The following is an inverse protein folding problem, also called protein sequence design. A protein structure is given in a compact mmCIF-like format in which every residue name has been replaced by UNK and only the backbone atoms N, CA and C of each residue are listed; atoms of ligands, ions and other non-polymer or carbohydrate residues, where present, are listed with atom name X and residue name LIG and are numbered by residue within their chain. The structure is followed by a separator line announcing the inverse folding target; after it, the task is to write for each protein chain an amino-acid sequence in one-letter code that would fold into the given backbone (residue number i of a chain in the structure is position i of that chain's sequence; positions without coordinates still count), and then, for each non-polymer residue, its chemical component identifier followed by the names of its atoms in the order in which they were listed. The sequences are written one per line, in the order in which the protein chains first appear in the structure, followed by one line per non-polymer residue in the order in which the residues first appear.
data_IF_000153819063
#
_entry.id   IF_000153819063
#
_cell.length_a   1.000
_cell.length_b   1.000
_cell.length_c   1.000
_cell.angle_alpha   90.00
_cell.angle_beta   90.00
_cell.angle_gamma   90.00
#
_symmetry.space_group_name_H-M   'P 1'
#
loop_
_entity.id
_entity.type
_entity.pdbx_description
1 polymer ?
#
# COMPACT_ATOMS: atom_id res chain seq x y z
N UNK A 1 4.97 23.20 9.04
CA UNK A 1 3.62 22.02 9.27
C UNK A 1 4.81 21.23 10.38
N UNK A 2 3.83 20.97 11.06
CA UNK A 2 4.09 20.35 12.51
C UNK A 2 3.80 19.07 11.94
N UNK A 3 3.80 17.52 12.60
CA UNK A 3 3.79 16.78 11.50
C UNK A 3 3.89 15.78 13.13
N UNK A 4 2.77 14.52 13.08
CA UNK A 4 2.71 13.94 14.23
C UNK A 4 2.44 12.55 13.43
N UNK A 5 2.82 11.20 14.19
CA UNK A 5 3.11 10.06 13.59
C UNK A 5 2.10 9.65 15.45
N UNK A 6 1.20 8.51 14.75
CA UNK A 6 0.46 8.03 16.23
C UNK A 6 0.75 7.09 15.74
N UNK A 7 1.51 5.53 16.19
CA UNK A 7 1.45 4.80 16.14
C UNK A 7 1.40 3.47 17.23
N UNK A 8 0.69 2.64 16.93
CA UNK A 8 0.24 1.24 17.58
C UNK A 8 1.43 0.52 17.88
N UNK A 9 1.31 -0.21 19.36
CA UNK A 9 2.22 -0.67 19.85
C UNK A 9 2.45 -2.47 19.20
N UNK A 10 1.31 -3.60 19.41
CA UNK A 10 1.07 -4.43 19.80
C UNK A 10 1.24 -5.09 18.67
N UNK A 11 2.10 -5.89 17.97
CA UNK A 11 2.30 -6.22 16.93
C UNK A 11 2.50 -4.88 15.59
N UNK A 12 2.99 -4.28 16.00
CA UNK A 12 3.26 -3.21 15.39
C UNK A 12 4.66 -2.63 15.62
N UNK A 13 4.80 -2.63 16.84
CA UNK A 13 6.38 -1.75 17.09
C UNK A 13 7.09 -3.46 17.85
N UNK A 14 5.97 -3.79 19.00
CA UNK A 14 6.36 -5.17 19.19
C UNK A 14 6.11 -6.20 18.59
N UNK A 15 7.01 -6.93 18.19
CA UNK A 15 7.17 -8.09 17.50
C UNK A 15 6.07 -9.39 17.36
N UNK A 16 5.57 -9.36 18.80
CA UNK A 16 4.41 -10.22 19.24
C UNK A 16 3.45 -9.04 20.41
N UNK A 17 1.98 -9.11 19.88
CA UNK A 17 0.80 -8.93 20.45
C UNK A 17 1.17 -9.46 21.88
N UNK A 18 2.15 -8.27 22.47
CA UNK A 18 2.26 -8.98 24.05
C UNK A 18 0.97 -8.76 25.41
N UNK A 19 -0.23 -8.28 25.32
CA UNK A 19 -1.13 -8.61 25.31
C UNK A 19 -1.74 -10.03 25.62
N UNK A 20 -1.54 -10.25 24.11
CA UNK A 20 -1.61 -11.92 23.99
C UNK A 20 -0.98 -12.92 24.84
N UNK A 21 0.23 -12.80 24.50
CA UNK A 21 1.58 -13.25 25.05
C UNK A 21 1.13 -13.49 26.67
N UNK A 22 0.50 -12.30 26.90
CA UNK A 22 0.32 -12.27 29.20
C UNK A 22 -0.54 -12.76 29.36
N UNK A 23 -1.77 -12.72 28.38
CA UNK A 23 -2.94 -13.68 28.81
C UNK A 23 -2.90 -15.49 29.06
N UNK A 24 -2.25 -15.38 27.36
CA UNK A 24 -2.01 -16.72 27.42
C UNK A 24 -0.86 -17.63 28.26
N UNK A 25 -0.16 -16.59 29.27
CA UNK A 25 0.41 -17.51 30.15
C UNK A 25 -0.34 -17.32 31.52
N UNK A 26 -0.52 -16.24 31.95
CA UNK A 26 -1.28 -16.10 33.02
C UNK A 26 -2.69 -15.71 33.33
N UNK A 27 -3.54 -16.50 32.58
CA UNK A 27 -5.30 -16.58 33.04
C UNK A 27 -5.21 -17.76 33.52
N UNK A 28 -5.90 -18.29 34.60
CA UNK A 28 -6.48 -19.17 34.68
C UNK A 28 -7.86 -19.73 34.41
N UNK A 29 -8.43 -19.12 32.77
CA UNK A 29 -9.72 -19.23 32.56
C UNK A 29 -10.10 -19.06 30.72
N UNK A 30 -10.78 -19.56 30.55
CA UNK A 30 -11.41 -19.24 28.63
C UNK A 30 -10.57 -17.99 27.85
N UNK A 31 -10.12 -17.78 28.55
CA UNK A 31 -9.58 -16.27 27.56
C UNK A 31 -9.77 -16.01 26.19
N UNK A 32 -9.91 -17.76 25.49
CA UNK A 32 -9.95 -17.71 24.11
C UNK A 32 -11.62 -17.29 23.83
N UNK A 33 -12.13 -17.55 24.48
CA UNK A 33 -13.62 -17.44 24.15
C UNK A 33 -13.44 -15.63 24.15
N UNK A 34 -13.32 -14.92 24.95
CA UNK A 34 -13.38 -13.20 25.55
C UNK A 34 -12.23 -12.88 23.89
N UNK A 35 -11.70 -13.63 23.67
CA UNK A 35 -10.34 -12.93 22.10
C UNK A 35 -11.42 -13.31 21.01
N UNK A 36 -12.63 -14.61 21.18
CA UNK A 36 -13.13 -14.92 19.75
C UNK A 36 -14.46 -14.09 19.65
N UNK A 37 -15.14 -13.66 20.84
CA UNK A 37 -15.82 -12.73 20.81
C UNK A 37 -15.89 -11.51 20.42
N UNK A 38 -14.31 -10.81 21.11
CA UNK A 38 -13.70 -9.49 20.48
C UNK A 38 -13.45 -9.27 18.84
N UNK A 39 -13.03 -10.53 18.37
CA UNK A 39 -12.59 -10.37 17.12
C UNK A 39 -13.62 -11.04 16.14
N UNK A 40 -14.42 -11.49 16.53
CA UNK A 40 -16.50 -11.31 16.05
C UNK A 40 -17.43 -9.98 16.49
N UNK A 41 -16.38 -8.93 16.93
CA UNK A 41 -17.38 -7.81 17.09
C UNK A 41 -18.59 -8.05 17.73
N UNK A 42 -18.43 -8.84 18.92
CA UNK A 42 -19.27 -8.85 19.71
C UNK A 42 -19.43 -8.15 21.25
N UNK A 43 -18.04 -8.00 21.42
CA UNK A 43 -17.71 -7.08 22.25
C UNK A 43 -16.68 -6.54 22.06
N UNK A 44 -16.45 -4.80 22.68
CA UNK A 44 -14.92 -4.23 22.29
C UNK A 44 -13.89 -4.46 23.19
N UNK A 45 -12.79 -3.91 22.97
CA UNK A 45 -11.22 -4.03 23.52
C UNK A 45 -11.90 -3.68 25.18
N UNK A 46 -12.32 -3.15 25.22
CA UNK A 46 -12.63 -2.67 26.83
C UNK A 46 -13.61 -3.15 27.73
N UNK A 47 -14.69 -4.27 26.78
CA UNK A 47 -15.23 -5.13 27.30
C UNK A 47 -14.40 -6.83 27.51
N UNK A 48 -13.56 -6.81 26.34
CA UNK A 48 -12.75 -8.24 26.46
C UNK A 48 -11.76 -8.10 27.88
N UNK A 49 -10.99 -6.70 27.97
CA UNK A 49 -10.02 -6.14 29.16
C UNK A 49 -10.78 -6.15 30.07
N UNK A 50 -12.18 -5.91 30.69
CA UNK A 50 -12.86 -5.80 31.73
C UNK A 50 -13.23 -7.28 31.83
N UNK A 51 -13.04 -8.10 31.09
CA UNK A 51 -13.46 -9.85 31.46
C UNK A 51 -11.98 -10.58 31.71
N UNK A 52 -11.08 -10.20 30.72
CA UNK A 52 -9.69 -10.64 31.12
C UNK A 52 -9.14 -10.17 32.69
N UNK A 53 -9.17 -9.37 33.09
CA UNK A 53 -8.65 -8.99 34.35
C UNK A 53 -9.63 -9.38 35.74
N UNK A 54 -10.63 -10.48 35.28
CA UNK A 54 -11.16 -11.06 36.55
C UNK A 54 -10.48 -12.43 36.59
N UNK A 55 -9.74 -12.68 35.58
CA UNK A 55 -9.00 -14.29 34.91
C UNK A 55 -7.48 -14.11 35.22
N UNK A 56 -7.21 -12.74 34.77
CA UNK A 56 -5.76 -12.75 35.23
C UNK A 56 -5.12 -12.29 36.20
N UNK A 57 -4.53 -13.67 36.58
CA UNK A 57 -3.35 -13.90 37.92
C UNK A 57 -1.95 -13.71 37.63
N UNK A 58 -1.23 -13.44 38.59
CA UNK A 58 -0.30 -13.38 38.99
C UNK A 58 0.78 -12.01 39.55
N UNK A 59 1.87 -12.79 40.26
CA UNK A 59 2.84 -11.81 40.72
C UNK A 59 3.72 -11.07 39.83
N UNK A 60 3.32 -9.94 40.19
CA UNK A 60 4.29 -8.64 39.39
C UNK A 60 5.21 -9.02 39.27
N UNK A 61 6.21 -9.11 39.76
CA UNK A 61 7.75 -9.49 39.42
C UNK A 61 8.13 -10.86 38.53
N UNK A 62 6.85 -11.68 38.46
CA UNK A 62 6.95 -12.76 37.97
C UNK A 62 6.36 -12.25 36.39
N UNK A 63 5.55 -11.48 36.30
CA UNK A 63 5.10 -10.74 34.75
C UNK A 63 5.88 -10.44 34.43
N UNK A 64 6.21 -9.22 35.10
CA UNK A 64 7.91 -8.31 34.54
C UNK A 64 8.87 -8.71 33.98
N UNK A 65 9.48 -10.37 34.66
CA UNK A 65 10.15 -11.07 34.31
C UNK A 65 10.05 -11.57 32.83
N UNK A 66 8.77 -12.24 32.73
CA UNK A 66 8.12 -12.78 31.60
C UNK A 66 8.14 -12.13 30.49
N UNK A 67 7.81 -10.53 30.41
CA UNK A 67 7.85 -9.20 29.90
C UNK A 67 9.29 -9.09 29.46
N UNK A 68 9.99 -8.83 30.09
CA UNK A 68 11.48 -9.12 30.13
C UNK A 68 11.77 -9.84 29.01
N UNK A 69 11.82 -11.28 29.30
CA UNK A 69 12.41 -12.11 28.32
C UNK A 69 11.15 -12.35 26.94
N UNK A 70 10.38 -11.63 26.74
CA UNK A 70 9.87 -11.73 25.63
C UNK A 70 9.63 -10.00 24.70
N UNK A 71 10.58 -9.53 24.95
CA UNK A 71 10.13 -7.93 24.95
C UNK A 71 10.96 -7.33 23.40
N UNK A 72 10.95 -8.55 22.40
CA UNK A 72 11.78 -8.30 21.20
C UNK A 72 10.39 -6.81 20.22
N UNK A 73 11.29 -5.64 19.99
CA UNK A 73 10.60 -4.83 19.48
C UNK A 73 11.50 -5.17 17.65
N UNK A 74 10.87 -4.32 16.75
CA UNK A 74 10.99 -4.00 15.28
C UNK A 74 12.82 -3.72 15.75
N UNK A 75 13.63 -4.33 14.91
CA UNK A 75 14.98 -3.71 15.02
C UNK A 75 14.85 -2.66 14.63
N UNK A 76 14.41 -1.94 13.80
CA UNK A 76 14.58 -0.35 12.72
C UNK A 76 13.60 0.45 13.51
N UNK A 77 12.77 -0.26 14.44
CA UNK A 77 12.15 1.17 15.12
C UNK A 77 12.78 2.21 15.86
N UNK A 78 13.72 1.82 16.64
CA UNK A 78 14.79 2.99 17.27
C UNK A 78 15.71 3.58 16.30
N UNK A 79 16.02 3.32 15.11
CA UNK A 79 16.08 4.49 14.00
C UNK A 79 15.20 5.41 13.39
N UNK A 80 14.29 4.67 13.25
CA UNK A 80 13.32 5.18 12.62
C UNK A 80 12.59 6.58 13.48
N UNK A 81 12.34 5.80 14.87
CA UNK A 81 12.18 6.93 15.88
C UNK A 81 13.14 8.37 15.98
N UNK A 82 13.86 7.79 15.97
CA UNK A 82 15.22 8.93 15.54
C UNK A 82 15.54 9.72 14.66
N UNK A 83 14.85 8.94 13.55
CA UNK A 83 15.07 10.11 12.05
C UNK A 83 14.04 10.68 11.84
N UNK A 84 12.96 10.33 12.38
CA UNK A 84 11.53 11.46 12.35
C UNK A 84 12.05 12.10 13.54
N UNK A 85 12.80 12.50 14.91
CA UNK A 85 13.12 13.79 15.55
C UNK A 85 13.69 14.76 15.04
N UNK A 86 14.48 13.95 14.17
CA UNK A 86 15.66 14.69 13.64
C UNK A 86 15.00 15.71 12.13
N UNK A 87 13.70 15.09 11.55
CA UNK A 87 12.72 15.64 10.95
C UNK A 87 11.62 16.35 11.23
N UNK A 88 11.67 16.75 12.86
CA UNK A 88 10.69 17.71 13.57
C UNK A 88 9.30 16.85 13.51
N UNK A 89 9.45 15.35 13.42
CA UNK A 89 7.98 14.67 13.75
C UNK A 89 7.63 13.87 14.98
N UNK A 90 6.82 14.02 15.21
CA UNK A 90 6.79 13.91 16.58
C UNK A 90 6.02 12.12 16.91
N UNK A 91 6.51 11.76 17.67
CA UNK A 91 5.82 10.09 17.84
C UNK A 91 5.69 9.55 18.84
N UNK A 92 4.11 9.30 19.13
CA UNK A 92 3.21 9.08 20.09
C UNK A 92 2.88 7.53 19.58
N UNK A 93 3.11 6.84 20.95
CA UNK A 93 2.37 5.68 21.10
C UNK A 93 0.75 5.63 21.10
N UNK A 94 -0.02 4.76 20.95
CA UNK A 94 -1.46 4.63 20.83
C UNK A 94 -1.59 3.30 21.06
N UNK A 95 -1.91 2.30 21.96
CA UNK A 95 -2.25 1.03 22.17
C UNK A 95 -3.37 0.71 22.87
N UNK A 96 -4.09 -0.28 22.69
CA UNK A 96 -5.28 -1.30 23.35
C UNK A 96 -4.58 -1.70 24.32
N UNK A 97 -3.63 -2.34 24.52
CA UNK A 97 -2.74 -2.51 25.36
C UNK A 97 -2.41 -1.91 26.49
N UNK A 98 -1.83 -3.10 27.56
CA UNK A 98 -1.65 -2.60 29.33
C UNK A 98 -0.51 -1.39 29.13
N UNK A 99 -0.51 -0.34 30.08
CA UNK A 99 0.57 0.36 30.44
C UNK A 99 1.98 -0.23 31.35
N UNK A 100 1.29 -1.18 32.11
CA UNK A 100 3.44 -1.52 32.60
C UNK A 100 4.00 -2.57 31.77
N UNK A 101 3.16 -2.88 30.56
CA UNK A 101 4.91 -3.99 29.73
C UNK A 101 5.31 -3.29 28.61
N UNK A 102 3.87 -1.76 28.01
CA UNK A 102 5.03 -0.94 27.51
C UNK A 102 5.83 -0.20 28.28
N UNK A 103 5.34 0.31 29.03
CA UNK A 103 6.61 0.96 29.86
C UNK A 103 8.09 0.19 29.85
N UNK A 104 7.77 -0.45 30.62
CA UNK A 104 8.89 -2.21 30.53
C UNK A 104 9.77 -2.01 28.96
N UNK A 105 9.39 -2.68 28.29
CA UNK A 105 9.68 -2.65 26.78
C UNK A 105 10.06 -1.47 26.64
N UNK A 106 9.77 -0.18 26.42
CA UNK A 106 10.48 0.95 26.03
C UNK A 106 11.66 1.03 26.98
N UNK A 107 11.97 0.93 28.35
CA UNK A 107 13.13 1.03 29.09
C UNK A 107 14.04 0.21 28.99
N UNK A 108 13.54 -1.49 28.53
CA UNK A 108 14.68 -2.48 27.66
C UNK A 108 15.20 -1.59 26.46
N UNK A 109 14.55 -1.23 25.72
CA UNK A 109 15.09 -0.78 24.72
C UNK A 109 15.64 1.08 24.74
N UNK A 110 15.67 1.50 25.41
CA UNK A 110 16.15 3.04 25.62
C UNK A 110 15.28 4.17 25.15
N UNK A 111 14.10 3.98 25.42
CA UNK A 111 13.01 4.59 24.31
C UNK A 111 11.87 5.14 25.58
N UNK A 112 12.00 5.26 26.94
CA UNK A 112 11.52 5.64 27.59
C UNK A 112 10.62 6.95 27.42
N UNK A 113 11.47 7.92 26.51
CA UNK A 113 11.09 9.47 25.97
C UNK A 113 9.36 9.42 25.05
N UNK A 114 9.43 8.12 24.80
CA UNK A 114 8.59 8.57 23.80
C UNK A 114 6.78 8.16 24.50
N UNK A 115 6.22 9.18 24.17
CA UNK A 115 4.78 9.25 25.12
C UNK A 115 3.89 8.19 24.14
N UNK A 116 3.34 7.78 25.74
CA UNK A 116 2.64 6.55 25.16
C UNK A 116 0.69 7.10 25.71
N UNK A 117 -0.18 6.31 25.21
CA UNK A 117 -0.99 6.64 25.44
C UNK A 117 -1.87 4.86 25.31
N UNK A 118 -2.32 3.91 26.98
CA UNK A 118 -2.70 3.00 26.94
C UNK A 118 -3.84 2.52 28.12
N UNK A 119 -4.21 1.60 28.16
CA UNK A 119 -4.66 0.84 29.52
C UNK A 119 -4.04 0.79 30.35
N UNK A 120 -4.38 1.42 31.59
CA UNK A 120 -3.80 1.28 33.23
C UNK A 120 -4.33 0.26 33.92
N UNK A 121 -2.83 -0.52 34.15
CA UNK A 121 -3.07 -1.77 35.42
C UNK A 121 -3.04 -0.93 36.61
N UNK A 122 -3.62 -2.07 37.29
CA UNK A 122 -3.81 -1.92 38.86
C UNK A 122 -2.91 -3.34 39.19
N UNK A 123 -1.55 -3.33 39.87
CA UNK A 123 -1.70 -4.74 40.57
C UNK A 123 -1.83 -4.65 41.97
N UNK A 124 -2.31 -5.54 42.59
CA UNK A 124 -3.86 -5.44 43.86
C UNK A 124 -2.57 -6.61 44.69
N UNK A 125 -2.60 -6.03 45.57
CA UNK A 125 -1.93 -7.70 46.75
C UNK A 125 -3.03 -8.66 46.50
N UNK A 126 -2.38 -10.17 46.70
CA UNK A 126 -2.86 -11.28 46.24
C UNK A 126 -3.04 -11.51 44.52
N UNK A 127 -2.39 -10.82 44.05
CA UNK A 127 -1.47 -10.89 42.68
C UNK A 127 -2.84 -10.76 41.81
N UNK A 128 -4.31 -10.09 42.38
CA UNK A 128 -4.85 -10.13 41.59
C UNK A 128 -4.46 -8.33 40.59
N UNK A 129 -5.60 -8.14 39.87
CA UNK A 129 -4.60 -7.36 38.41
C UNK A 129 -6.16 -6.40 37.98
N UNK A 130 -6.57 -5.09 38.30
CA UNK A 130 -7.31 -4.50 37.56
C UNK A 130 -6.80 -3.64 36.45
N UNK A 131 -7.66 -3.15 35.75
CA UNK A 131 -7.69 -2.62 34.23
C UNK A 131 -8.68 -1.58 34.54
N UNK A 132 -7.70 0.09 33.95
CA UNK A 132 -8.51 0.81 34.34
C UNK A 132 -8.90 2.01 32.71
N UNK A 133 -9.66 2.16 32.12
CA UNK A 133 -9.55 2.85 30.73
C UNK A 133 -9.39 4.40 30.50
N UNK A 134 -8.72 4.95 30.76
CA UNK A 134 -8.68 6.49 30.87
C UNK A 134 -8.58 7.33 29.41
N UNK A 135 -8.46 6.44 28.42
CA UNK A 135 -8.51 7.26 27.08
C UNK A 135 -9.82 6.28 26.53
N UNK A 136 -10.28 5.99 26.98
CA UNK A 136 -12.06 5.39 26.37
C UNK A 136 -12.68 6.78 26.03
N UNK A 137 -13.77 6.74 24.99
CA UNK A 137 -14.60 7.51 24.33
C UNK A 137 -15.79 6.90 24.95
N UNK A 138 -16.78 7.70 25.09
CA UNK A 138 -18.31 6.95 26.29
C UNK A 138 -18.88 7.17 24.93
N UNK A 139 -18.62 8.03 23.77
CA UNK A 139 -20.01 7.58 22.69
C UNK A 139 -19.58 6.34 21.96
N UNK A 140 -18.10 5.95 22.15
CA UNK A 140 -17.61 4.70 21.12
C UNK A 140 -18.22 3.99 22.19
N UNK A 141 -18.30 3.72 23.43
CA UNK A 141 -18.61 2.60 24.59
C UNK A 141 -17.50 1.06 23.81
N UNK A 142 -16.59 1.37 23.02
CA UNK A 142 -15.98 -0.01 22.67
C UNK A 142 -14.78 -0.42 23.00
N UNK A 143 -14.00 0.77 22.55
CA UNK A 143 -12.65 0.65 22.97
C UNK A 143 -12.01 1.09 24.53
N UNK A 144 -10.90 0.26 25.05
CA UNK A 144 -10.03 0.87 25.82
C UNK A 144 -9.30 1.99 25.85
N UNK A 145 -9.00 1.89 24.62
CA UNK A 145 -7.55 3.20 24.29
C UNK A 145 -8.52 3.51 22.47
N UNK A 146 -9.29 4.58 22.36
CA UNK A 146 -9.99 5.22 21.69
C UNK A 146 -8.66 6.00 20.41
N UNK A 147 -7.88 4.97 19.79
CA UNK A 147 -7.00 5.80 19.06
C UNK A 147 -7.85 7.23 18.27
N UNK A 148 -9.42 6.85 17.46
CA UNK A 148 -9.86 7.66 16.86
C UNK A 148 -9.60 9.02 17.60
N UNK A 149 -9.85 8.88 18.66
CA UNK A 149 -10.28 10.17 19.85
C UNK A 149 -9.09 11.18 19.96
N UNK A 150 -7.73 10.12 20.26
CA UNK A 150 -6.50 10.37 19.98
C UNK A 150 -5.95 11.06 18.64
N UNK A 151 -6.49 10.85 17.28
CA UNK A 151 -6.29 11.48 16.51
C UNK A 151 -6.78 12.80 16.60
N UNK A 152 -8.16 12.93 16.79
CA UNK A 152 -9.05 14.19 16.98
C UNK A 152 -8.64 14.98 18.08
N UNK A 153 -8.43 14.74 18.94
CA UNK A 153 -7.67 15.08 20.48
C UNK A 153 -6.28 16.19 19.90
N UNK A 154 -5.18 15.62 18.97
CA UNK A 154 -3.96 15.97 18.05
C UNK A 154 -4.34 17.13 17.03
N UNK A 155 -5.49 16.43 16.59
CA UNK A 155 -5.40 17.67 15.28
C UNK A 155 -5.24 19.00 15.89
N UNK A 156 -5.69 19.71 16.67
CA UNK A 156 -5.75 20.98 17.38
C UNK A 156 -4.32 21.30 17.75
N UNK A 157 -3.50 20.91 17.74
CA UNK A 157 -1.96 20.93 17.32
C UNK A 157 -0.95 20.94 16.55
N UNK A 158 -1.41 19.66 15.40
CA UNK A 158 -0.61 19.20 14.55
C UNK A 158 -1.55 19.49 13.17
N UNK A 159 -0.83 19.81 11.92
CA UNK A 159 -1.20 20.12 10.64
C UNK A 159 -1.31 18.85 9.83
N UNK A 160 -0.41 17.50 10.19
CA UNK A 160 -0.68 16.29 9.66
C UNK A 160 -0.58 15.42 10.78
N UNK A 161 -1.37 14.59 10.59
CA UNK A 161 -1.31 13.09 11.50
C UNK A 161 -1.56 11.85 10.80
N UNK A 162 -0.54 11.19 10.62
CA UNK A 162 -0.15 9.75 10.10
C UNK A 162 -0.41 8.83 11.06
N UNK A 163 -0.74 7.73 10.73
CA UNK A 163 -1.22 6.32 11.41
C UNK A 163 -0.43 5.12 11.37
N UNK A 164 0.29 4.44 11.97
CA UNK A 164 0.66 2.96 11.86
C UNK A 164 0.48 2.33 12.70
N UNK A 165 0.01 0.79 12.06
CA UNK A 165 -0.76 -0.34 12.26
C UNK A 165 -0.58 -1.59 11.66
N UNK A 166 -1.21 -2.09 12.42
CA UNK A 166 -1.71 -3.74 11.87
C UNK A 166 -3.17 -4.17 12.20
N UNK A 167 -4.21 -3.70 12.98
CA UNK A 167 -5.00 -4.50 13.84
C UNK A 167 -6.35 -3.88 13.52
N UNK A 168 -7.05 -4.48 14.05
CA UNK A 168 -9.29 -4.53 14.27
C UNK A 168 -8.62 -3.14 14.92
N UNK A 169 -8.72 -2.73 16.23
CA UNK A 169 -8.38 -1.68 16.93
C UNK A 169 -7.84 -0.63 16.22
N UNK A 170 -7.42 -0.20 14.85
CA UNK A 170 -6.84 0.28 14.45
C UNK A 170 -7.67 0.67 13.17
N UNK A 171 -8.92 -0.02 12.68
CA UNK A 171 -9.73 0.63 12.01
C UNK A 171 -10.38 1.68 12.20
N UNK A 172 -10.93 2.41 13.14
CA UNK A 172 -11.19 3.97 13.75
C UNK A 172 -10.02 4.72 12.92
N UNK A 173 -8.99 4.66 13.35
CA UNK A 173 -7.65 5.53 13.59
C UNK A 173 -7.39 5.68 11.80
N UNK A 174 -7.23 4.62 11.58
CA UNK A 174 -7.04 4.38 9.85
C UNK A 174 -7.47 5.57 8.87
N UNK A 175 -9.15 5.64 9.24
CA UNK A 175 -10.36 6.28 9.06
C UNK A 175 -10.12 8.14 8.99
N UNK A 176 -9.44 8.24 10.37
CA UNK A 176 -9.24 9.74 10.45
C UNK A 176 -8.20 10.11 10.16
N UNK A 177 -6.62 9.38 9.93
CA UNK A 177 -5.65 9.58 10.43
C UNK A 177 -5.48 10.69 8.11
N UNK A 178 -4.43 11.30 8.24
CA UNK A 178 -4.31 11.82 6.67
C UNK A 178 -3.85 11.03 5.98
N UNK A 179 -2.90 9.60 6.53
CA UNK A 179 -2.31 8.71 5.66
C UNK A 179 -2.39 7.57 6.75
N UNK A 180 -1.83 6.33 6.07
CA UNK A 180 -1.73 5.45 6.97
C UNK A 180 -0.63 4.51 6.42
N UNK A 181 0.51 3.85 7.30
CA UNK A 181 0.73 2.61 6.87
C UNK A 181 0.61 1.51 7.89
N UNK A 182 -0.05 0.58 7.17
CA UNK A 182 -0.86 -0.39 7.07
C UNK A 182 -0.08 -1.50 6.96
N UNK A 183 -0.24 -2.75 8.06
CA UNK A 183 0.03 -4.24 8.22
C UNK A 183 -1.11 -5.08 8.51
N UNK A 184 -0.80 -6.71 7.94
CA UNK A 184 -1.71 -7.66 8.43
C UNK A 184 -3.30 -7.17 7.76
N UNK A 185 -4.00 -7.44 9.25
CA UNK A 185 -5.62 -7.32 8.79
C UNK A 185 -6.07 -5.66 8.92
N UNK A 186 -5.31 -4.87 9.14
CA UNK A 186 -5.72 -3.00 9.13
C UNK A 186 -5.39 -2.87 7.69
N UNK A 187 -3.97 -3.06 6.68
CA UNK A 187 -4.18 -3.04 4.89
C UNK A 187 -5.45 -3.61 4.32
N UNK A 188 -5.55 -5.10 4.31
CA UNK A 188 -7.20 -5.39 4.32
C UNK A 188 -7.83 -4.46 3.70
N UNK A 189 -8.24 -3.76 5.55
CA UNK A 189 -9.20 -3.16 5.76
C UNK A 189 -9.12 -1.90 4.85
N UNK A 190 -8.31 -1.07 5.03
CA UNK A 190 -7.91 -0.37 4.36
C UNK A 190 -8.00 0.08 2.64
N UNK A 191 -7.67 -1.57 2.32
CA UNK A 191 -7.87 -1.69 0.66
C UNK A 191 -9.73 -1.72 0.51
N UNK A 192 -10.51 -2.45 1.39
CA UNK A 192 -12.12 -2.82 0.95
C UNK A 192 -12.57 -1.37 1.70
N UNK A 193 -12.48 -0.11 2.40
CA UNK A 193 -13.22 1.08 2.69
C UNK A 193 -12.12 2.05 2.12
N UNK A 194 -11.27 1.85 0.68
CA UNK A 194 -10.96 2.35 0.11
C UNK A 194 -9.99 4.03 0.97
N UNK A 195 -9.06 3.60 1.81
CA UNK A 195 -8.84 4.05 2.67
C UNK A 195 -6.90 4.29 1.86
N UNK A 196 -6.47 5.56 1.82
CA UNK A 196 -5.08 5.96 1.20
C UNK A 196 -4.26 5.30 2.20
N UNK A 197 -3.39 4.19 2.02
CA UNK A 197 -2.44 3.45 3.01
C UNK A 197 -1.06 3.45 1.79
N UNK A 198 -0.15 2.82 2.68
CA UNK A 198 1.05 2.40 2.27
C UNK A 198 1.42 0.75 3.29
N UNK A 199 1.45 -0.16 2.56
CA UNK A 199 1.83 -1.68 3.00
C UNK A 199 3.27 -1.36 3.41
N UNK A 200 3.72 -2.05 4.99
CA UNK A 200 4.84 -2.33 5.07
C UNK A 200 5.29 -3.46 6.06
N UNK A 201 6.51 -3.54 5.95
CA UNK A 201 6.32 -4.97 6.31
C UNK A 201 7.72 -4.75 7.93
N UNK A 202 8.19 -3.75 7.75
CA UNK A 202 8.91 -3.28 8.53
C UNK A 202 9.26 -1.75 9.07
N UNK A 203 9.64 -0.97 10.27
CA UNK A 203 9.96 0.35 10.13
C UNK A 203 11.03 0.94 9.01
N UNK A 204 11.48 -0.18 8.96
CA UNK A 204 12.59 0.47 7.62
C UNK A 204 12.08 1.35 6.20
N UNK A 205 10.78 0.10 5.78
CA UNK A 205 10.20 0.44 4.90
C UNK A 205 9.42 1.86 5.18
N UNK A 206 9.12 2.01 6.18
CA UNK A 206 8.60 3.59 6.28
C UNK A 206 9.15 4.19 6.73
N UNK A 207 10.50 3.83 7.18
CA UNK A 207 11.75 5.13 7.02
C UNK A 207 12.26 5.81 5.69
N UNK A 208 11.93 4.70 4.63
CA UNK A 208 12.79 5.35 3.13
C UNK A 208 10.89 5.60 2.49
N UNK A 209 10.04 5.60 3.26
CA UNK A 209 9.01 6.29 2.35
C UNK A 209 9.35 7.91 3.29
N UNK A 210 9.57 8.30 4.31
CA UNK A 210 9.95 9.59 4.85
C UNK A 210 10.55 10.57 4.49
N UNK A 211 12.01 9.39 3.79
CA UNK A 211 13.10 9.83 3.08
C UNK A 211 12.74 10.04 1.57
N UNK A 212 12.06 9.70 0.99
CA UNK A 212 11.90 9.26 -0.42
C UNK A 212 11.43 10.98 -0.67
N UNK A 213 12.13 11.03 -1.89
CA UNK A 213 12.35 12.30 -3.20
C UNK A 213 12.25 12.12 -4.46
N UNK A 214 10.60 12.09 -5.06
CA UNK A 214 10.14 11.51 -5.85
C UNK A 214 10.72 12.72 -6.96
N UNK A 215 11.70 11.81 -7.87
CA UNK A 215 12.08 13.11 -9.15
C UNK A 215 11.85 12.47 -10.08
N UNK A 216 11.00 11.47 -10.30
CA UNK A 216 10.96 10.57 -12.04
C UNK A 216 9.57 9.43 -11.27
N UNK A 217 9.08 9.91 -12.80
CA UNK A 217 7.42 8.83 -13.01
C UNK A 217 8.21 8.05 -14.32
N UNK A 218 8.24 6.68 -13.98
CA UNK A 218 7.92 5.54 -15.51
C UNK A 218 6.41 4.91 -15.28
N UNK A 219 5.44 5.63 -16.20
CA UNK A 219 4.21 4.87 -16.71
C UNK A 219 4.41 3.84 -17.35
N UNK A 220 3.04 2.95 -17.07
CA UNK A 220 2.77 2.06 -18.33
C UNK A 220 2.16 3.39 -19.00
N UNK A 221 1.34 2.56 -20.11
CA UNK A 221 0.70 3.05 -20.92
C UNK A 221 -0.84 2.69 -21.03
N UNK A 222 -0.75 1.62 -21.68
CA UNK A 222 -2.13 1.05 -22.07
C UNK A 222 -3.03 0.71 -20.80
N UNK A 223 -4.13 1.12 -20.39
CA UNK A 223 -4.47 0.95 -19.25
C UNK A 223 -3.85 2.10 -17.78
N UNK A 224 -3.20 2.31 -18.26
CA UNK A 224 -2.56 3.54 -16.95
C UNK A 224 -3.03 5.01 -17.61
N UNK A 225 -1.93 5.44 -19.31
CA UNK A 225 -2.33 6.86 -19.64
C UNK A 225 -3.51 7.03 -20.03
N UNK A 226 -3.60 5.93 -21.19
CA UNK A 226 -4.25 6.10 -22.41
C UNK A 226 -5.47 4.57 -22.55
N UNK A 227 -6.48 4.84 -23.20
CA UNK A 227 -7.13 3.76 -23.56
C UNK A 227 -7.46 3.22 -24.98
N UNK A 228 -7.21 2.18 -25.60
CA UNK A 228 -6.74 1.74 -26.48
C UNK A 228 -7.65 0.72 -26.84
N UNK A 229 -8.50 0.12 -25.76
CA UNK A 229 -9.20 -0.90 -26.54
C UNK A 229 -10.02 -1.76 -27.28
N UNK A 230 -10.58 -0.08 -27.68
CA UNK A 230 -11.52 -0.72 -28.86
C UNK A 230 -10.59 -0.43 -30.15
N UNK A 231 -8.84 -0.36 -30.45
CA UNK A 231 -8.46 -0.96 -31.55
C UNK A 231 -8.11 -2.15 -31.01
N UNK A 232 -7.60 -2.57 -30.00
CA UNK A 232 -7.26 -3.67 -29.36
C UNK A 232 -8.04 -4.57 -30.62
N UNK A 233 -9.73 -4.15 -29.43
CA UNK A 233 -10.87 -5.08 -30.23
C UNK A 233 -10.91 -5.31 -31.54
N UNK A 234 -10.96 -4.18 -32.34
CA UNK A 234 -10.93 -4.55 -33.77
C UNK A 234 -10.03 -5.45 -34.50
N UNK A 235 -8.60 -5.62 -33.76
CA UNK A 235 -7.43 -6.24 -33.92
C UNK A 235 -7.75 -7.64 -34.04
N UNK A 236 -8.30 -7.71 -32.72
CA UNK A 236 -8.79 -9.47 -32.41
C UNK A 236 -9.71 -9.78 -33.18
N UNK A 237 -11.12 -8.85 -33.61
CA UNK A 237 -11.90 -9.34 -33.96
C UNK A 237 -11.98 -10.01 -35.60
N UNK A 238 -10.76 -9.02 -36.00
CA UNK A 238 -10.03 -9.22 -37.61
C UNK A 238 -9.70 -10.76 -37.57
N UNK A 239 -8.75 -10.75 -36.02
CA UNK A 239 -8.36 -12.38 -36.37
C UNK A 239 -9.40 -13.68 -35.82
N UNK A 240 -9.90 -13.56 -35.48
CA UNK A 240 -11.31 -14.46 -35.09
C UNK A 240 -11.88 -14.47 -36.50
N UNK A 241 -12.22 -13.79 -37.24
CA UNK A 241 -13.15 -13.80 -38.09
C UNK A 241 -11.92 -14.05 -39.24
N UNK A 242 -10.84 -14.05 -39.76
CA UNK A 242 -9.82 -14.79 -40.46
C UNK A 242 -9.46 -16.46 -39.98
N UNK A 243 -10.02 -16.64 -38.66
CA UNK A 243 -9.98 -17.90 -38.33
C UNK A 243 -10.90 -19.05 -38.16
N UNK A 244 -12.12 -18.00 -38.36
CA UNK A 244 -13.70 -18.86 -38.35
C UNK A 244 -13.89 -19.00 -36.95
N UNK A 245 -13.42 -18.30 -35.54
CA UNK A 245 -13.46 -18.31 -34.66
C UNK A 245 -15.18 -17.35 -34.38
N UNK A 246 -15.89 -17.85 -33.22
CA UNK A 246 -16.62 -16.97 -32.62
C UNK A 246 -15.95 -15.48 -32.05
N UNK A 247 -17.00 -14.78 -32.30
CA UNK A 247 -16.75 -13.38 -32.17
C UNK A 247 -17.61 -12.84 -30.88
N UNK A 248 -17.02 -12.76 -29.56
CA UNK A 248 -17.84 -12.06 -28.27
C UNK A 248 -17.85 -10.29 -29.12
N UNK A 249 -18.61 -9.81 -27.80
CA UNK A 249 -19.14 -8.29 -27.79
C UNK A 249 -17.99 -7.46 -27.36
N UNK A 250 -17.70 -6.48 -27.60
CA UNK A 250 -16.77 -5.78 -27.05
C UNK A 250 -16.65 -5.54 -25.56
N UNK A 251 -18.05 -5.81 -24.99
CA UNK A 251 -17.86 -5.28 -23.42
C UNK A 251 -17.57 -6.36 -22.84
N UNK A 252 -16.65 -7.48 -23.51
CA UNK A 252 -16.11 -8.83 -22.62
C UNK A 252 -14.58 -8.43 -22.77
N UNK A 253 -14.29 -7.59 -23.94
CA UNK A 253 -12.93 -7.83 -23.93
C UNK A 253 -11.65 -7.87 -22.83
N UNK A 254 -12.24 -7.24 -22.14
CA UNK A 254 -11.06 -6.81 -20.72
C UNK A 254 -10.89 -8.51 -19.71
N UNK A 255 -11.92 -9.21 -19.98
CA UNK A 255 -12.27 -10.60 -19.55
C UNK A 255 -11.04 -11.63 -20.24
N UNK A 256 -10.38 -11.15 -21.29
CA UNK A 256 -9.64 -11.91 -22.34
C UNK A 256 -8.51 -11.28 -22.48
N UNK A 257 -8.03 -10.11 -22.34
CA UNK A 257 -6.88 -9.72 -21.95
C UNK A 257 -5.91 -10.11 -21.08
N UNK A 258 -4.92 -10.18 -21.67
CA UNK A 258 -3.66 -10.52 -20.59
C UNK A 258 -2.86 -9.96 -20.68
N UNK A 259 -1.31 -9.69 -20.33
CA UNK A 259 0.09 -8.91 -20.44
C UNK A 259 0.44 -8.68 -21.37
N UNK A 260 0.03 -9.44 -22.18
CA UNK A 260 0.65 -9.15 -24.14
C UNK A 260 -0.48 -9.78 -24.99
N UNK A 261 0.37 -9.47 -26.40
CA UNK A 261 -0.75 -10.05 -27.50
C UNK A 261 -0.74 -11.33 -27.77
N UNK A 262 0.53 -12.06 -27.43
CA UNK A 262 0.91 -13.97 -27.55
C UNK A 262 -0.19 -14.11 -26.38
N UNK A 263 0.10 -13.85 -25.01
CA UNK A 263 -0.53 -14.52 -24.37
C UNK A 263 -2.62 -14.09 -24.35
N UNK A 264 -2.65 -12.87 -24.99
CA UNK A 264 -4.46 -12.66 -25.31
C UNK A 264 -4.65 -13.66 -26.24
N UNK A 265 -4.18 -13.91 -27.43
CA UNK A 265 -4.11 -14.64 -28.62
C UNK A 265 -3.94 -16.42 -28.30
N UNK A 266 -3.40 -16.80 -27.50
CA UNK A 266 -3.59 -17.98 -26.95
C UNK A 266 -4.56 -19.03 -26.29
N UNK A 267 -5.10 -17.74 -26.08
CA UNK A 267 -7.05 -18.55 -25.37
C UNK A 267 -7.81 -18.58 -26.05
N UNK A 268 -7.60 -18.48 -27.25
CA UNK A 268 -8.84 -18.71 -28.29
C UNK A 268 -7.59 -19.80 -30.09
N UNK A 269 -6.19 -20.02 -29.43
CA UNK A 269 -5.97 -20.22 -30.63
C UNK A 269 -4.56 -21.14 -30.21
N UNK A 270 -4.21 -21.53 -31.25
CA UNK A 270 -2.89 -22.66 -31.17
C UNK A 270 -1.96 -22.34 -31.61
N UNK A 271 -0.65 -22.89 -30.78
CA UNK A 271 0.78 -21.59 -31.24
C UNK A 271 0.60 -21.51 -32.55
N UNK A 272 0.25 -22.48 -33.77
CA UNK A 272 0.30 -22.18 -34.92
C UNK A 272 -0.20 -20.62 -35.66
N UNK A 273 -1.71 -20.66 -34.87
CA UNK A 273 -2.72 -19.56 -35.78
C UNK A 273 -2.33 -18.49 -34.31
N UNK A 274 -1.37 -18.78 -33.37
CA UNK A 274 -0.84 -17.15 -33.06
C UNK A 274 -0.04 -16.69 -33.85
N UNK A 275 1.05 -17.46 -34.23
CA UNK A 275 2.02 -16.95 -35.09
C UNK A 275 1.27 -16.17 -35.91
N UNK A 276 0.19 -16.85 -37.00
CA UNK A 276 -0.02 -16.46 -37.97
C UNK A 276 -1.32 -14.89 -37.54
N UNK A 277 -1.98 -15.05 -36.53
CA UNK A 277 -3.16 -14.35 -35.84
C UNK A 277 -2.08 -12.57 -35.85
N UNK A 278 -0.89 -13.04 -34.91
CA UNK A 278 -0.03 -11.63 -34.58
C UNK A 278 -0.11 -10.41 -35.80
N UNK A 279 0.43 -11.18 -37.00
CA UNK A 279 0.36 -10.33 -37.83
C UNK A 279 -0.73 -9.36 -38.38
N UNK A 280 -1.79 -10.26 -38.42
CA UNK A 280 -3.21 -9.66 -38.88
C UNK A 280 -3.76 -8.74 -37.78
N UNK A 281 -3.41 -9.12 -36.72
CA UNK A 281 -3.78 -8.20 -35.94
C UNK A 281 -2.93 -7.00 -35.77
N UNK A 282 -1.66 -6.52 -35.48
CA UNK A 282 -1.01 -6.12 -35.68
C UNK A 282 -1.63 -4.63 -37.30
N UNK A 283 -1.62 -5.66 -38.11
CA UNK A 283 -1.91 -5.05 -39.36
C UNK A 283 -3.33 -4.14 -39.24
N UNK A 284 -4.40 -4.52 -38.54
CA UNK A 284 -5.55 -3.66 -38.40
C UNK A 284 -5.53 -2.60 -37.40
N UNK A 285 -4.53 -3.22 -35.98
CA UNK A 285 -4.24 -2.13 -34.98
C UNK A 285 -3.74 -1.05 -35.78
N UNK A 286 -2.65 -1.33 -36.95
CA UNK A 286 -1.57 0.54 -37.13
C UNK A 286 -2.63 1.02 -37.91
N UNK A 287 -3.35 0.26 -38.74
CA UNK A 287 -4.55 1.52 -39.47
C UNK A 287 -5.46 2.36 -38.75
N UNK A 288 -5.62 1.92 -37.54
CA UNK A 288 -6.88 2.79 -36.77
C UNK A 288 -6.17 2.83 -35.16
N UNK A 289 -5.17 2.75 -34.17
CA UNK A 289 -4.73 3.03 -33.23
C UNK A 289 -4.72 4.82 -32.99
N UNK A 290 -4.75 4.94 -33.71
CA UNK A 290 -4.04 6.76 -33.50
C UNK A 290 -5.52 7.48 -33.68
N UNK A 291 -6.76 7.20 -34.63
CA UNK A 291 -8.30 7.52 -34.21
C UNK A 291 -8.83 6.82 -33.19
N UNK A 292 -8.30 5.74 -32.39
CA UNK A 292 -9.03 4.71 -31.11
C UNK A 292 -8.31 5.20 -30.13
N UNK A 293 -7.43 5.98 -29.79
CA UNK A 293 -6.22 5.95 -28.48
C UNK A 293 -6.82 7.28 -27.98
N UNK A 294 -7.30 7.43 -27.19
CA UNK A 294 -7.09 8.72 -26.09
C UNK A 294 -7.18 8.80 -24.43
N UNK A 295 -6.75 9.56 -24.03
CA UNK A 295 -6.29 9.84 -22.81
C UNK A 295 -7.31 9.07 -21.83
N UNK A 296 -6.71 8.40 -20.60
CA UNK A 296 -7.39 7.78 -19.36
C UNK A 296 -8.16 9.46 -18.60
N UNK A 297 -8.93 9.60 -17.95
CA UNK A 297 -9.59 10.71 -17.41
C UNK A 297 -8.73 11.45 -16.73
N UNK A 298 -8.42 12.77 -16.64
CA UNK A 298 -7.19 13.22 -15.70
C UNK A 298 -5.86 13.30 -16.41
N UNK A 299 -5.68 12.16 -16.99
CA UNK A 299 -3.66 12.03 -17.49
C UNK A 299 -3.25 12.96 -18.22
N UNK A 300 -3.73 13.93 -18.65
CA UNK A 300 -3.18 14.86 -19.90
C UNK A 300 -2.96 15.81 -18.53
N UNK A 301 -3.20 15.96 -17.53
CA UNK A 301 -3.53 17.35 -16.55
C UNK A 301 -2.67 16.71 -15.40
N UNK A 302 -2.65 15.80 -14.92
CA UNK A 302 -1.55 14.95 -14.30
C UNK A 302 -0.20 15.34 -15.12
N UNK A 303 -0.11 14.65 -16.59
CA UNK A 303 1.37 14.43 -17.26
C UNK A 303 1.67 16.66 -17.05
N UNK A 304 0.96 16.94 -17.33
CA UNK A 304 1.00 18.14 -17.34
C UNK A 304 1.84 19.00 -16.26
N UNK A 305 0.81 18.85 -15.09
CA UNK A 305 1.20 19.33 -14.12
C UNK A 305 2.85 18.50 -13.03
N UNK A 306 2.85 17.12 -13.39
CA UNK A 306 4.23 16.91 -13.11
C UNK A 306 5.57 17.82 -13.70
N UNK A 307 5.27 17.50 -14.75
CA UNK A 307 6.11 18.05 -16.25
C UNK A 307 6.30 19.82 -15.85
N UNK A 308 5.29 20.35 -15.64
CA UNK A 308 5.50 21.84 -15.26
C UNK A 308 6.50 22.24 -13.60
N UNK A 309 6.80 20.73 -12.81
CA UNK A 309 7.06 20.87 -11.77
C UNK A 309 8.38 20.34 -11.70
N UNK A 310 9.24 20.26 -12.94
CA UNK A 310 10.12 19.25 -13.78
C UNK A 310 10.09 17.56 -12.90
N UNK A 311 9.37 17.06 -12.86
CA UNK A 311 9.32 15.81 -12.55
C UNK A 311 9.56 15.24 -14.13
N UNK A 312 10.66 14.33 -13.89
CA UNK A 312 11.45 13.65 -15.30
C UNK A 312 10.48 12.50 -15.48
N UNK A 313 9.80 12.35 -16.97
CA UNK A 313 8.92 11.22 -17.16
C UNK A 313 9.37 10.62 -18.21
N UNK A 314 8.92 9.24 -17.74
CA UNK A 314 9.24 7.62 -18.71
C UNK A 314 8.18 7.14 -19.09
N UNK A 315 7.89 6.37 -20.35
CA UNK A 315 7.42 4.98 -20.30
C UNK A 315 8.12 3.23 -20.56
N UNK A 316 7.42 3.00 -20.04
CA UNK A 316 7.62 1.34 -20.38
C UNK A 316 6.61 0.36 -20.37
N UNK A 317 6.41 0.41 -21.63
CA UNK A 317 5.11 -0.85 -21.73
C UNK A 317 5.45 -2.08 -23.06
N UNK A 318 4.36 -2.99 -22.58
CA UNK A 318 4.37 -4.13 -23.57
C UNK A 318 3.75 -4.04 -24.81
N UNK A 319 3.27 -2.91 -25.05
CA UNK A 319 3.11 -2.65 -26.25
C UNK A 319 4.06 -2.12 -27.18
N UNK A 320 4.08 -2.56 -28.57
CA UNK A 320 5.09 -2.16 -29.30
C UNK A 320 5.50 -0.75 -29.38
N UNK A 321 7.12 -0.66 -29.71
CA UNK A 321 8.00 0.60 -29.03
C UNK A 321 7.21 1.78 -30.13
N UNK A 322 7.17 1.42 -31.88
CA UNK A 322 6.52 2.42 -32.55
C UNK A 322 5.60 3.04 -32.39
N UNK A 323 4.49 1.90 -31.93
CA UNK A 323 3.16 2.35 -31.27
C UNK A 323 3.18 2.91 -30.24
N UNK A 324 3.91 2.83 -29.31
CA UNK A 324 3.85 3.72 -27.78
C UNK A 324 4.21 5.15 -27.83
N UNK A 325 5.51 5.20 -28.99
CA UNK A 325 5.95 6.55 -29.76
C UNK A 325 4.78 7.09 -30.45
N UNK A 326 4.38 6.55 -31.43
CA UNK A 326 3.54 6.99 -32.58
C UNK A 326 1.81 7.49 -31.59
N UNK A 327 1.49 6.90 -30.81
CA UNK A 327 0.11 7.22 -29.63
C UNK A 327 0.51 8.25 -29.03
N UNK A 328 1.53 8.76 -28.25
CA UNK A 328 2.27 9.91 -27.39
C UNK A 328 2.28 11.35 -28.33
N UNK A 329 3.29 10.57 -29.78
CA UNK A 329 3.06 12.00 -30.18
C UNK A 329 2.03 12.38 -30.98
N UNK A 330 0.74 11.76 -31.65
CA UNK A 330 -0.55 11.97 -31.50
C UNK A 330 -1.43 12.47 -30.86
N UNK A 331 -1.00 12.26 -29.40
CA UNK A 331 -2.06 13.42 -28.23
C UNK A 331 -0.72 14.07 -28.00
N UNK A 332 -0.05 14.73 -28.85
CA UNK A 332 0.62 16.13 -28.23
C UNK A 332 1.36 15.98 -26.76
N UNK A 333 1.69 15.31 -26.48
CA UNK A 333 2.40 14.98 -25.39
C UNK A 333 4.00 14.35 -25.29
N UNK A 334 4.32 14.27 -26.32
CA UNK A 334 5.92 13.41 -26.89
C UNK A 334 6.97 14.00 -25.71
N UNK A 335 6.89 15.50 -25.86
CA UNK A 335 7.94 16.24 -25.30
C UNK A 335 7.87 16.47 -23.76
N UNK A 336 7.15 15.40 -23.34
CA UNK A 336 6.82 15.59 -21.83
C UNK A 336 7.71 14.18 -21.06
N UNK A 337 8.31 13.31 -22.13
CA UNK A 337 8.67 12.13 -22.20
C UNK A 337 10.23 12.06 -22.31
N UNK A 338 11.20 12.13 -21.04
CA UNK A 338 12.42 11.89 -21.36
C UNK A 338 12.79 10.28 -22.23
N UNK A 339 12.26 9.63 -21.79
CA UNK A 339 12.55 8.16 -22.23
C UNK A 339 10.73 7.44 -22.35
N UNK A 340 11.17 7.25 -23.83
CA UNK A 340 10.08 5.94 -24.10
C UNK A 340 10.29 4.47 -24.54
N UNK A 341 10.00 3.72 -23.99
CA UNK A 341 10.57 2.38 -23.92
C UNK A 341 9.40 1.09 -24.31
N UNK A 342 8.95 0.78 -25.31
CA UNK A 342 8.50 -0.18 -25.52
C UNK A 342 8.75 -1.58 -25.77
N UNK A 343 7.83 -2.86 -26.25
CA UNK A 343 8.47 -4.17 -26.55
C UNK A 343 9.24 -4.15 -28.08
N UNK A 344 9.97 -4.93 -28.07
CA UNK A 344 10.98 -4.56 -28.85
C UNK A 344 12.15 -3.92 -28.73
N UNK A 345 12.12 -2.90 -27.90
CA UNK A 345 13.71 -1.69 -27.78
C UNK A 345 14.14 -1.96 -26.33
N UNK A 346 14.13 -3.68 -26.00
CA UNK A 346 14.64 -4.26 -25.37
C UNK A 346 14.99 -5.66 -25.63
N UNK A 347 15.95 -6.68 -24.98
CA UNK A 347 15.40 -8.01 -25.04
C UNK A 347 14.40 -8.59 -24.50
N UNK A 348 14.70 -8.25 -23.24
CA UNK A 348 13.10 -8.59 -22.28
C UNK A 348 11.85 -7.69 -22.20
N UNK A 349 10.76 -7.83 -22.28
CA UNK A 349 9.69 -7.21 -22.11
C UNK A 349 9.53 -7.09 -20.45
N UNK A 350 8.40 -6.89 -20.31
CA UNK A 350 7.98 -6.74 -18.85
C UNK A 350 7.46 -8.13 -18.50
N UNK A 351 7.16 -8.71 -17.35
CA UNK A 351 7.58 -8.44 -15.99
C UNK A 351 9.03 -8.36 -15.73
N UNK A 352 9.58 -8.09 -16.99
CA UNK A 352 11.48 -8.41 -17.05
C UNK A 352 11.90 -6.70 -16.71
N UNK A 353 13.20 -6.61 -15.94
CA UNK A 353 12.81 -5.43 -15.29
C UNK A 353 13.94 -4.15 -16.66
N UNK A 354 14.35 -5.29 -17.55
CA UNK A 354 15.27 -4.22 -18.65
C UNK A 354 14.42 -3.04 -19.29
N UNK A 355 12.94 -2.97 -19.49
CA UNK A 355 12.67 -1.45 -20.20
C UNK A 355 12.40 -0.55 -18.98
N UNK A 356 12.54 -0.65 -17.59
CA UNK A 356 12.74 0.31 -16.49
C UNK A 356 14.24 0.60 -16.43
N UNK A 357 14.96 -0.32 -16.44
CA UNK A 357 16.55 0.11 -16.65
C UNK A 357 16.86 1.08 -17.12
N UNK A 358 16.22 0.66 -18.51
CA UNK A 358 16.50 1.28 -19.93
C UNK A 358 15.77 2.80 -19.78
N UNK A 359 14.87 3.12 -19.22
CA UNK A 359 14.14 4.09 -19.07
C UNK A 359 15.17 5.11 -17.60
N UNK A 360 15.58 4.36 -16.84
CA UNK A 360 16.11 4.81 -16.09
C UNK A 360 17.19 5.10 -15.76
N UNK A 361 17.77 4.97 -16.84
CA UNK A 361 19.48 5.24 -17.86
C UNK A 361 19.35 6.36 -18.21
N UNK A 362 17.85 6.64 -19.42
CA UNK A 362 17.86 7.73 -20.32
C UNK A 362 17.72 9.11 -19.55
N UNK A 363 16.95 8.54 -18.42
CA UNK A 363 16.16 9.63 -17.63
C UNK A 363 17.39 10.22 -16.18
N UNK A 364 18.03 9.73 -16.42
CA UNK A 364 19.67 10.19 -15.32
C UNK A 364 18.89 9.92 -13.81
N UNK A 365 18.19 8.51 -13.59
CA UNK A 365 17.87 8.35 -12.43
C UNK A 365 18.26 7.31 -11.41
N UNK A 366 18.16 7.49 -10.44
CA UNK A 366 18.21 5.86 -9.24
C UNK A 366 17.08 5.70 -9.59
N UNK A 367 16.75 4.16 -9.19
CA UNK A 367 15.45 3.56 -8.17
C UNK A 367 15.01 3.92 -7.31
N UNK A 368 15.77 4.53 -6.63
CA UNK A 368 15.08 5.76 -5.44
C UNK A 368 15.02 6.62 -5.21
N UNK A 369 14.78 7.34 -6.17
CA UNK A 369 14.58 9.04 -6.81
C UNK A 369 13.18 8.50 -7.51
N UNK A 370 13.30 7.49 -8.26
CA UNK A 370 11.76 6.99 -9.09
C UNK A 370 10.64 6.08 -8.35
N UNK A 371 9.37 6.32 -9.18
CA UNK A 371 8.29 5.17 -8.96
C UNK A 371 7.88 4.55 -10.64
N UNK A 372 7.38 3.43 -10.28
CA UNK A 372 6.19 2.93 -11.39
C UNK A 372 5.47 3.01 -11.39
N UNK A 373 4.08 3.36 -12.31
CA UNK A 373 2.98 3.45 -12.36
C UNK A 373 2.51 2.43 -13.19
N UNK A 374 1.46 1.80 -12.52
CA UNK A 374 1.33 0.64 -13.39
C UNK A 374 -0.19 0.09 -13.10
N UNK A 375 -1.02 -0.44 -14.33
CA UNK A 375 -2.59 -1.17 -13.56
C UNK A 375 -2.00 -2.71 -13.57
N UNK A 376 -1.37 -2.97 -13.74
CA UNK A 376 -1.35 -4.90 -14.11
C UNK A 376 -0.78 -5.18 -13.15
N UNK A 377 -0.70 -6.67 -12.57
CA UNK A 377 0.14 -7.45 -11.81
C UNK A 377 2.06 -7.66 -12.24
N UNK A 378 1.69 -7.20 -13.69
CA UNK A 378 2.74 -7.55 -14.63
C UNK A 378 3.85 -6.43 -14.54
N UNK A 379 2.98 -4.95 -13.70
CA UNK A 379 3.58 -3.83 -13.73
C UNK A 379 4.22 -3.72 -12.21
N UNK A 380 3.51 -4.24 -11.08
CA UNK A 380 3.95 -4.33 -9.95
C UNK A 380 5.08 -5.65 -9.70
N UNK A 381 5.27 -6.66 -10.68
CA UNK A 381 5.80 -7.63 -10.67
C UNK A 381 7.66 -7.00 -11.44
N UNK A 382 7.11 -5.94 -12.28
CA UNK A 382 8.48 -5.46 -13.34
C UNK A 382 8.87 -4.07 -12.30
N UNK A 383 7.97 -3.77 -11.56
CA UNK A 383 8.78 -2.68 -10.72
C UNK A 383 9.67 -3.54 -9.23
N UNK A 384 9.11 -3.90 -9.07
CA UNK A 384 10.16 -4.96 -7.29
C UNK A 384 11.29 -5.85 -8.13
N UNK A 385 11.60 -6.23 -9.52
CA UNK A 385 12.30 -6.68 -10.26
C UNK A 385 13.42 -5.09 -10.45
N UNK A 386 12.89 -4.70 -10.64
CA UNK A 386 14.08 -3.06 -10.82
C UNK A 386 14.27 -2.31 -9.85
N UNK A 387 13.86 -2.90 -8.71
CA UNK A 387 14.04 -2.32 -7.52
C UNK A 387 13.54 -0.81 -7.11
N UNK A 388 12.36 -0.55 -7.93
CA UNK A 388 11.39 0.78 -8.26
C UNK A 388 10.22 0.56 -7.41
N UNK A 389 10.12 1.44 -6.43
CA UNK A 389 8.88 1.64 -5.55
C UNK A 389 7.33 1.35 -7.05
N UNK A 390 6.33 0.92 -6.59
CA UNK A 390 5.32 0.60 -7.46
C UNK A 390 4.16 1.61 -7.22
N UNK A 391 3.18 1.93 -8.27
CA UNK A 391 2.03 2.71 -7.52
C UNK A 391 1.19 2.39 -8.53
N UNK A 392 0.52 1.38 -8.12
CA UNK A 392 -0.49 0.43 -8.93
C UNK A 392 -1.86 1.31 -8.97
N UNK A 393 -2.53 1.48 -10.30
CA UNK A 393 -3.79 2.46 -10.60
C UNK A 393 -4.68 1.22 -11.32
N UNK A 394 -5.87 0.93 -10.30
CA UNK A 394 -6.95 0.18 -10.55
C UNK A 394 -7.88 0.59 -11.99
N UNK A 395 -7.65 1.56 -12.54
CA UNK A 395 -8.00 1.64 -14.29
C UNK A 395 -7.93 0.58 -15.18
N UNK A 396 -7.20 -0.52 -15.42
CA UNK A 396 -6.92 -1.13 -16.22
C UNK A 396 -8.55 -2.07 -16.31
N UNK A 397 -7.17 -3.98 -16.33
CA UNK A 397 -8.46 -4.57 -15.93
C UNK A 397 -8.28 -5.66 -14.41
N UNK A 398 -7.54 -5.34 -13.86
CA UNK A 398 -7.60 -5.81 -12.47
C UNK A 398 -8.00 -4.91 -11.98
N UNK A 399 -8.72 -5.29 -10.95
CA UNK A 399 -9.81 -5.12 -9.80
C UNK A 399 -8.62 -4.42 -8.32
N UNK A 400 -9.18 -3.55 -7.52
CA UNK A 400 -7.92 -2.94 -6.79
C UNK A 400 -7.58 -3.87 -5.55
N UNK A 401 -8.72 -5.18 -4.90
CA UNK A 401 -8.73 -6.16 -4.92
C UNK A 401 -7.17 -7.42 -5.22
N UNK A 402 -7.28 -7.65 -6.38
CA UNK A 402 -6.45 -8.15 -6.76
C UNK A 402 -5.08 -7.56 -7.06
N UNK A 403 -4.91 -6.04 -7.10
CA UNK A 403 -3.59 -5.32 -7.50
C UNK A 403 -3.18 -5.51 -5.99
N UNK A 404 -4.20 -5.54 -5.01
CA UNK A 404 -3.57 -5.30 -3.69
C UNK A 404 -2.61 -7.15 -2.94
N UNK A 405 -2.86 -8.07 -3.46
CA UNK A 405 -2.60 -8.91 -3.23
C UNK A 405 -0.88 -9.13 -3.61
N UNK A 406 -0.27 -8.65 -4.54
CA UNK A 406 0.94 -8.17 -4.94
C UNK A 406 1.72 -6.76 -3.90
N UNK A 407 0.83 -6.17 -2.91
CA UNK A 407 1.13 -5.34 -1.67
C UNK A 407 2.30 -4.36 -3.00
N UNK A 408 1.40 -3.69 -3.57
CA UNK A 408 2.33 -2.46 -4.14
C UNK A 408 2.60 -1.65 -3.21
N UNK A 409 3.54 -0.72 -3.60
CA UNK A 409 4.16 0.81 -2.15
C UNK A 409 3.06 1.34 -1.81
N UNK A 410 1.94 1.35 -3.02
CA UNK A 410 0.98 2.96 -3.34
C UNK A 410 -0.33 1.85 -4.05
N UNK A 411 -1.43 2.00 -3.99
CA UNK A 411 -2.17 1.42 -4.59
C UNK A 411 -3.30 3.24 -4.70
N UNK A 412 -3.31 4.07 -6.22
CA UNK A 412 -3.91 4.90 -5.93
C UNK A 412 -5.26 4.50 -6.10
N UNK A 413 -6.27 5.83 -5.58
CA UNK A 413 -7.47 5.67 -6.27
C UNK A 413 -7.83 6.16 -7.76
N UNK A 414 -7.07 7.18 -8.44
CA UNK A 414 -6.91 7.78 -9.30
C UNK A 414 -5.89 8.31 -9.95
N UNK A 415 -5.55 8.58 -11.18
CA UNK A 415 -4.12 9.21 -11.85
C UNK A 415 -3.81 10.79 -10.78
N UNK A 416 -4.84 11.53 -10.58
CA UNK A 416 -5.01 12.67 -10.46
C UNK A 416 -4.17 12.62 -8.27
N UNK A 417 -4.23 11.61 -7.93
CA UNK A 417 -3.35 11.92 -6.62
C UNK A 417 -2.07 11.24 -6.12
N UNK A 418 -1.51 11.23 -7.92
CA UNK A 418 -0.35 10.91 -7.94
C UNK A 418 0.42 12.88 -7.73
N UNK A 419 -0.31 13.73 -8.18
CA UNK A 419 0.53 14.91 -8.11
C UNK A 419 0.47 15.27 -7.14
N UNK A 420 -0.78 15.11 -5.99
CA UNK A 420 -0.06 15.16 -4.60
C UNK A 420 1.01 14.32 -3.96
N UNK A 421 0.94 12.92 -3.97
CA UNK A 421 2.19 12.01 -3.80
C UNK A 421 3.19 12.97 -4.21
N UNK A 422 3.54 12.56 -5.41
CA UNK A 422 4.81 13.64 -5.42
C UNK A 422 5.20 14.67 -5.67
N UNK A 423 4.17 15.67 -5.18
CA UNK A 423 5.01 17.05 -4.89
C UNK A 423 4.60 17.42 -3.09
N UNK A 424 4.03 16.61 -2.57
CA UNK A 424 3.48 16.89 -1.39
C UNK A 424 4.06 15.73 -0.71
N UNK A 425 5.51 15.57 -1.31
CA UNK A 425 6.30 14.13 -0.30
C UNK A 425 5.69 14.19 1.11
N UNK A 426 5.93 13.09 2.00
CA UNK A 426 5.60 12.72 3.32
C UNK A 426 6.37 13.67 4.05
N UNK A 427 7.88 13.65 3.37
CA UNK A 427 9.55 13.91 3.77
C UNK A 427 9.03 15.70 4.61
#
# INVERSE_FOLDING_TARGET
MKKLILCDFDGTISVRDMGYVLVNQFTLGNWEAIDRDFREGKIGSKGAYSQISKILKGDESAILRFVQEHSDIDPSFSIFYRSCREKNIDIKIVSDGLDFYIKKILEIHHLSEIPFYANRTHFRDEGSIDISFPHSEEECGLCGTCKKKLIQMHRKEYDSIFFIGNGLSDRCAAQEADFVFAKDSLYTYCIEQDITCHFFKDFREILDDLKKQIRGIIFDLDGTLIESYEAIYLGLKECLQYFGKEIFPFRDLKKYLKADLEATLSQFFTLEEVLKGIPIMRKKYEEIYLDKTHFLNGAQEVLKALHSEGVILGIASNKLGRFSRGAILHLGVSDYFKSIIGAGDVSRNKPFPDMIHTALKEMNLSPEETIFVGDTLTDIQTGKQAGVDVYALPTGFYTKKELSQEKPRRLLKNLQELVCVVLHSLS
#
